data_IF_321696034823
#
_entry.id   IF_321696034823
#
_cell.length_a   1.000
_cell.length_b   1.000
_cell.length_c   1.000
_cell.angle_alpha   90.00
_cell.angle_beta   90.00
_cell.angle_gamma   90.00
#
_symmetry.space_group_name_H-M   'P 1'
#
loop_
_entity.id
_entity.type
_entity.pdbx_description
1 polymer ?
#
# COMPACT_ATOMS: atom_id res chain seq x y z
N UNK A 1 6.57 25.30 6.53
CA UNK A 1 5.57 23.86 6.18
C UNK A 1 5.72 23.57 5.15
N UNK A 2 6.34 24.02 3.57
CA UNK A 2 6.83 22.97 2.47
C UNK A 2 7.30 22.03 2.21
N UNK A 3 7.95 21.22 3.03
CA UNK A 3 8.04 19.90 3.47
C UNK A 3 7.06 18.88 3.67
N UNK A 4 6.24 18.95 4.48
CA UNK A 4 5.54 17.96 4.97
C UNK A 4 4.49 18.24 3.79
N UNK A 5 3.68 19.09 2.98
CA UNK A 5 2.85 18.25 2.20
C UNK A 5 3.33 17.99 1.00
N UNK A 6 5.09 18.20 0.72
CA UNK A 6 5.42 17.92 -0.24
C UNK A 6 5.64 16.33 -0.09
N UNK A 7 5.79 15.51 1.25
CA UNK A 7 5.65 14.01 1.34
C UNK A 7 5.07 13.37 1.39
N UNK A 8 3.56 14.28 1.77
CA UNK A 8 1.99 13.76 1.80
C UNK A 8 1.93 13.17 0.49
N UNK A 9 2.07 14.06 -0.46
CA UNK A 9 1.88 14.34 -2.23
C UNK A 9 2.92 12.91 -2.45
N UNK A 10 4.09 12.73 -2.14
CA UNK A 10 4.61 12.01 -2.89
C UNK A 10 4.38 10.46 -2.16
N UNK A 11 4.31 10.66 -0.79
CA UNK A 11 3.46 9.15 -0.50
C UNK A 11 2.23 9.07 -1.17
N UNK A 12 1.42 10.21 -1.64
CA UNK A 12 0.28 9.47 -2.47
C UNK A 12 0.85 9.07 -3.71
N UNK A 13 1.59 9.75 -4.66
CA UNK A 13 1.91 8.78 -5.47
C UNK A 13 2.43 7.60 -5.46
N UNK A 14 3.17 7.70 -4.46
CA UNK A 14 3.87 6.23 -4.08
C UNK A 14 2.97 4.81 -3.57
N UNK A 15 1.54 5.31 -3.35
CA UNK A 15 0.66 4.50 -2.92
C UNK A 15 0.25 4.39 -3.84
N UNK A 16 -0.47 4.88 -4.79
CA UNK A 16 -1.13 4.95 -6.11
C UNK A 16 -0.35 3.81 -6.84
N UNK A 17 1.04 4.32 -7.30
CA UNK A 17 1.95 3.69 -8.19
C UNK A 17 2.35 1.57 -7.70
N UNK A 18 1.35 1.76 -6.52
CA UNK A 18 1.33 0.01 -5.90
C UNK A 18 -0.13 -0.34 -6.06
N UNK A 19 -1.08 0.65 -6.20
CA UNK A 19 -2.32 0.58 -6.68
C UNK A 19 -2.68 0.08 -8.22
N UNK A 20 -1.23 0.38 -8.79
CA UNK A 20 -1.62 -0.16 -10.09
C UNK A 20 -1.37 -1.65 -10.46
N UNK A 21 -0.71 -2.17 -9.47
CA UNK A 21 -0.55 -3.55 -9.28
C UNK A 21 -1.93 -4.49 -8.97
N UNK A 22 -2.86 -3.78 -8.24
CA UNK A 22 -3.87 -3.91 -7.83
C UNK A 22 -4.78 -4.03 -9.14
N UNK A 23 -4.87 -3.00 -9.78
CA UNK A 23 -5.62 -3.05 -10.96
C UNK A 23 -5.22 -3.89 -12.23
N UNK A 24 -3.60 -4.37 -11.92
CA UNK A 24 -3.04 -5.00 -13.04
C UNK A 24 -4.08 -6.43 -12.92
N UNK A 25 -4.33 -6.76 -11.44
CA UNK A 25 -4.75 -8.11 -10.58
C UNK A 25 -6.43 -8.17 -11.18
N UNK A 26 -7.10 -7.40 -11.64
CA UNK A 26 -8.57 -6.96 -11.26
C UNK A 26 -8.71 -7.13 -12.89
N UNK A 27 -7.87 -6.74 -13.62
CA UNK A 27 -7.97 -7.03 -14.99
C UNK A 27 -7.73 -8.46 -15.74
N UNK A 28 -6.93 -9.34 -14.68
CA UNK A 28 -6.54 -10.70 -15.12
C UNK A 28 -7.59 -11.67 -15.82
N UNK A 29 -9.16 -11.60 -14.57
CA UNK A 29 -9.90 -12.54 -15.47
C UNK A 29 -10.10 -11.93 -17.02
N UNK A 30 -10.14 -10.90 -17.78
CA UNK A 30 -10.18 -10.44 -18.82
C UNK A 30 -9.19 -10.60 -19.82
N UNK A 31 -8.29 -11.53 -19.09
CA UNK A 31 -7.11 -11.81 -20.23
C UNK A 31 -7.27 -12.77 -21.05
N UNK A 32 -8.52 -13.91 -20.78
CA UNK A 32 -9.25 -14.83 -21.49
C UNK A 32 -7.88 -15.87 -21.91
N UNK A 33 -8.51 -17.00 -22.69
CA UNK A 33 -7.16 -18.21 -22.81
C UNK A 33 -6.44 -17.58 -23.99
N UNK A 34 -6.40 -16.45 -24.65
CA UNK A 34 -5.46 -15.91 -25.49
C UNK A 34 -6.12 -15.92 -27.15
N UNK A 35 -7.91 -16.47 -27.44
CA UNK A 35 -8.23 -16.80 -28.10
C UNK A 35 -8.29 -15.63 -29.68
N UNK A 36 -8.46 -14.08 -28.21
CA UNK A 36 -8.83 -13.22 -29.52
C UNK A 36 -7.81 -12.18 -29.49
N UNK A 37 -7.42 -11.64 -30.15
CA UNK A 37 -6.68 -10.45 -30.13
C UNK A 37 -6.66 -9.31 -28.94
N UNK A 38 -7.93 -8.61 -28.65
CA UNK A 38 -7.88 -8.43 -27.59
C UNK A 38 -7.94 -8.82 -26.29
N UNK A 39 -7.91 -10.15 -26.14
CA UNK A 39 -7.72 -11.02 -24.88
C UNK A 39 -5.99 -11.07 -24.87
N UNK A 40 -4.92 -11.00 -26.04
CA UNK A 40 -3.81 -10.76 -25.93
C UNK A 40 -3.26 -9.25 -25.92
N UNK A 41 -4.09 -8.24 -26.19
CA UNK A 41 -4.30 -6.76 -25.69
C UNK A 41 -4.01 -6.94 -24.27
N UNK A 42 -4.89 -7.09 -23.91
CA UNK A 42 -5.37 -6.98 -22.20
C UNK A 42 -4.36 -7.49 -21.58
N UNK A 43 -3.92 -9.03 -21.72
CA UNK A 43 -2.64 -9.60 -21.04
C UNK A 43 -1.55 -8.96 -20.93
N UNK A 44 -1.14 -8.64 -22.22
CA UNK A 44 -0.16 -7.26 -22.26
C UNK A 44 -0.02 -5.65 -21.08
N UNK A 45 -1.13 -5.60 -21.70
CA UNK A 45 -1.55 -4.31 -20.38
C UNK A 45 -1.50 -4.88 -19.21
N UNK A 46 -1.62 -6.10 -18.79
CA UNK A 46 -2.35 -6.17 -17.10
C UNK A 46 -0.49 -6.62 -17.07
N UNK A 47 0.54 -7.00 -17.75
CA UNK A 47 1.61 -7.61 -17.69
C UNK A 47 2.50 -6.44 -17.27
N UNK A 48 2.68 -5.01 -18.49
CA UNK A 48 2.88 -3.90 -18.35
C UNK A 48 2.22 -3.04 -16.79
N UNK A 49 1.27 -2.88 -16.55
CA UNK A 49 0.59 -2.62 -15.25
C UNK A 49 1.16 -3.15 -14.13
N UNK A 50 1.63 -4.06 -13.99
CA UNK A 50 2.24 -5.11 -13.00
C UNK A 50 3.37 -4.69 -12.88
N UNK A 51 4.29 -5.07 -13.56
CA UNK A 51 5.90 -4.44 -13.85
C UNK A 51 6.00 -3.27 -13.51
N UNK A 52 5.27 -2.03 -14.41
CA UNK A 52 5.28 -0.80 -13.93
C UNK A 52 5.23 -0.24 -12.41
N UNK A 53 4.31 -0.85 -11.91
CA UNK A 53 3.52 -0.37 -10.49
C UNK A 53 4.36 -1.00 -9.78
N UNK A 54 5.36 -2.15 -10.25
CA UNK A 54 6.21 -3.04 -8.97
C UNK A 54 7.93 -1.65 -8.99
N UNK A 55 7.68 -1.36 -10.66
CA UNK A 55 9.76 -0.62 -10.26
C UNK A 55 8.71 1.00 -9.89
N UNK A 56 7.94 1.47 -10.56
CA UNK A 56 7.56 3.03 -9.95
C UNK A 56 7.01 3.03 -8.72
N UNK A 57 6.34 1.87 -8.10
CA UNK A 57 6.28 1.77 -6.49
C UNK A 57 7.46 1.65 -5.67
N UNK A 58 8.62 0.76 -6.17
CA UNK A 58 9.86 0.61 -5.40
C UNK A 58 10.58 2.03 -5.78
N UNK A 59 10.66 2.39 -6.53
CA UNK A 59 11.60 3.65 -7.07
C UNK A 59 11.59 5.12 -6.25
N UNK A 60 9.72 5.16 -6.05
CA UNK A 60 9.03 6.20 -5.74
C UNK A 60 9.45 6.27 -4.04
N UNK A 61 8.90 5.16 -3.58
CA UNK A 61 9.27 4.59 -2.40
C UNK A 61 10.51 5.38 -1.55
N UNK A 62 11.96 4.51 -2.44
CA UNK A 62 13.22 4.60 -2.14
C UNK A 62 13.67 6.35 -2.57
N UNK A 63 13.30 6.66 -3.53
CA UNK A 63 13.56 8.44 -3.50
C UNK A 63 13.10 9.11 -2.47
N UNK A 64 12.27 8.92 -1.55
CA UNK A 64 11.06 9.17 -0.48
C UNK A 64 12.31 8.61 0.25
N UNK A 65 12.12 7.61 0.63
CA UNK A 65 13.14 7.54 1.59
C UNK A 65 14.88 7.73 1.90
N UNK A 66 15.25 7.97 1.04
CA UNK A 66 16.61 8.76 1.17
C UNK A 66 16.51 10.00 1.32
N UNK A 67 15.47 10.58 0.41
CA UNK A 67 15.44 12.15 0.68
C UNK A 67 14.39 12.38 2.18
N UNK A 68 14.13 12.00 2.89
CA UNK A 68 13.72 12.31 4.23
C UNK A 68 14.69 11.34 5.42
N UNK A 69 15.22 10.54 5.22
CA UNK A 69 16.21 9.80 5.80
C UNK A 69 16.44 10.55 7.23
N UNK A 70 17.12 11.27 6.77
CA UNK A 70 18.17 12.41 8.05
C UNK A 70 16.72 13.04 8.48
N UNK A 71 15.58 13.28 8.31
CA UNK A 71 14.46 13.95 8.73
C UNK A 71 13.86 13.02 9.77
N UNK A 72 13.85 11.51 9.17
CA UNK A 72 12.97 10.38 9.79
C UNK A 72 14.12 9.68 11.10
N UNK A 73 15.15 9.88 11.02
CA UNK A 73 16.41 9.46 12.00
C UNK A 73 16.19 10.56 13.06
N UNK A 74 16.30 11.73 12.64
CA UNK A 74 16.14 12.71 13.77
C UNK A 74 14.82 12.91 14.49
N UNK A 75 13.76 11.99 13.97
CA UNK A 75 12.54 12.65 14.90
C UNK A 75 11.94 10.76 15.48
N UNK A 76 12.28 10.02 14.68
CA UNK A 76 11.77 8.95 15.05
C UNK A 76 12.67 7.88 16.01
N UNK A 77 12.64 7.58 17.08
CA UNK A 77 13.53 6.79 18.13
C UNK A 77 13.90 5.52 17.09
N UNK A 78 14.84 4.87 17.19
CA UNK A 78 15.52 4.00 16.69
C UNK A 78 14.84 2.49 17.29
N UNK A 79 13.89 2.68 16.70
CA UNK A 79 12.92 1.10 16.59
C UNK A 79 13.84 0.01 16.52
N UNK A 80 13.79 -0.86 17.53
CA UNK A 80 14.57 -2.08 17.31
C UNK A 80 14.00 -3.15 16.14
N UNK A 81 12.77 -3.04 16.15
CA UNK A 81 11.58 -3.70 15.29
C UNK A 81 11.81 -3.17 13.53
N UNK A 82 12.50 -4.33 12.81
CA UNK A 82 12.44 -3.96 11.28
C UNK A 82 10.47 -3.38 10.70
N UNK A 83 10.32 -2.05 10.28
CA UNK A 83 9.12 -1.95 9.76
C UNK A 83 8.70 -2.78 9.12
N UNK A 84 8.97 -4.25 8.53
CA UNK A 84 8.52 -4.93 7.93
C UNK A 84 7.44 -6.48 8.69
N UNK A 85 7.72 -5.98 10.55
CA UNK A 85 7.74 -7.33 11.21
C UNK A 85 6.41 -6.42 12.47
N UNK A 86 6.28 -4.94 12.23
CA UNK A 86 5.79 -4.76 13.50
C UNK A 86 4.15 -4.52 12.76
N UNK A 87 3.54 -5.68 13.10
CA UNK A 87 2.03 -6.09 12.91
C UNK A 87 1.41 -5.02 14.36
N UNK A 88 0.24 -4.95 14.16
CA UNK A 88 -0.32 -3.77 14.88
C UNK A 88 0.33 -2.30 15.49
N UNK A 89 1.11 -1.93 14.67
CA UNK A 89 2.11 -0.46 14.98
C UNK A 89 1.35 0.69 14.93
N UNK A 90 -0.04 0.85 14.62
CA UNK A 90 -0.94 1.39 14.37
C UNK A 90 -2.57 1.61 13.85
N UNK A 91 -3.60 1.74 14.80
CA UNK A 91 -4.49 2.12 14.18
C UNK A 91 -5.60 1.52 12.75
N UNK A 92 -4.70 2.82 12.03
CA UNK A 92 -4.85 1.76 10.49
C UNK A 92 -3.94 0.67 9.93
N UNK A 93 -3.04 0.30 10.73
CA UNK A 93 -1.89 -0.91 10.27
C UNK A 93 -2.92 -2.12 10.74
N UNK A 94 -3.85 -2.02 11.88
CA UNK A 94 -4.27 -2.81 12.22
C UNK A 94 -6.05 -3.77 11.79
N UNK A 95 -6.39 -2.23 10.55
CA UNK A 95 -7.27 -2.94 9.98
C UNK A 95 -6.68 -3.32 8.76
N UNK A 96 -6.01 -2.88 7.79
CA UNK A 96 -4.98 -3.10 7.23
C UNK A 96 -4.59 -5.08 7.33
N UNK A 97 -3.96 -5.20 8.42
CA UNK A 97 -3.69 -6.40 8.68
C UNK A 97 -4.81 -7.54 9.30
N UNK A 98 -6.04 -6.72 9.47
CA UNK A 98 -7.35 -7.90 9.46
C UNK A 98 -7.83 -8.06 8.57
N UNK A 99 -7.63 -6.86 7.53
CA UNK A 99 -8.19 -7.24 5.98
C UNK A 99 -7.32 -8.32 4.82
N UNK A 100 -6.36 -7.70 4.79
CA UNK A 100 -4.86 -8.83 5.00
C UNK A 100 -5.26 -10.42 4.98
N UNK A 101 -5.59 -10.61 6.39
CA UNK A 101 -5.85 -12.09 6.81
C UNK A 101 -7.01 -12.62 6.10
N UNK A 102 -7.99 -11.50 6.24
CA UNK A 102 -9.13 -11.99 5.52
C UNK A 102 -9.14 -12.40 3.61
N UNK A 103 -8.18 -11.80 3.40
CA UNK A 103 -8.16 -11.63 2.11
C UNK A 103 -7.37 -13.20 1.64
N UNK A 104 -6.17 -13.87 2.94
CA UNK A 104 -5.41 -14.29 2.48
C UNK A 104 -6.37 -16.14 2.53
N UNK A 105 -6.98 -15.67 3.62
CA UNK A 105 -7.98 -16.80 4.18
C UNK A 105 -8.97 -17.49 2.27
N UNK A 106 -8.91 -15.98 2.23
CA UNK A 106 -10.41 -16.51 0.89
C UNK A 106 -8.68 -17.23 -0.08
N UNK A 107 -8.18 -16.27 -0.20
CA UNK A 107 -7.08 -16.67 -1.01
C UNK A 107 -7.02 -18.27 -1.30
N UNK A 108 -6.66 -18.65 -0.28
CA UNK A 108 -6.17 -20.33 0.27
C UNK A 108 -7.26 -21.28 0.03
N UNK A 109 -8.29 -20.45 0.17
CA UNK A 109 -10.06 -21.26 0.28
C UNK A 109 -10.55 -21.40 -0.97
N UNK A 110 -10.29 -20.43 -2.08
CA UNK A 110 -10.44 -20.22 -3.09
C UNK A 110 -9.23 -21.14 -4.08
N UNK A 111 -7.73 -21.53 -3.39
CA UNK A 111 -6.92 -22.44 -4.16
C UNK A 111 -7.01 -24.14 -3.85
N UNK A 112 -7.75 -24.16 -2.70
CA UNK A 112 -7.69 -25.73 -2.62
C UNK A 112 -8.90 -26.20 -2.68
N UNK A 113 -10.09 -25.75 -2.63
CA UNK A 113 -11.50 -25.29 -3.32
C UNK A 113 -12.05 -26.05 -4.52
N UNK A 114 -11.64 -26.87 -5.48
CA UNK A 114 -11.80 -26.95 -6.67
C UNK A 114 -13.34 -26.44 -7.06
N UNK A 115 -13.48 -25.71 -8.19
CA UNK A 115 -15.23 -25.19 -8.53
C UNK A 115 -15.22 -23.82 -7.77
N UNK A 116 -14.55 -23.12 -6.78
CA UNK A 116 -14.94 -21.94 -6.25
C UNK A 116 -15.02 -20.71 -7.45
N UNK A 117 -15.51 -19.93 -7.98
CA UNK A 117 -16.00 -18.70 -8.62
C UNK A 117 -14.60 -18.32 -8.94
N UNK A 118 -14.21 -18.45 -10.07
CA UNK A 118 -13.02 -17.46 -10.64
C UNK A 118 -13.13 -15.61 -10.11
N UNK A 119 -14.01 -14.83 -10.07
CA UNK A 119 -14.10 -13.91 -9.73
C UNK A 119 -13.82 -13.38 -8.09
N UNK A 120 -14.25 -15.05 -7.48
CA UNK A 120 -13.74 -14.46 -5.90
C UNK A 120 -12.45 -14.87 -5.74
N UNK A 121 -11.42 -16.22 -5.86
CA UNK A 121 -10.35 -15.98 -6.59
C UNK A 121 -9.67 -14.60 -6.74
N UNK A 122 -9.74 -14.04 -7.87
CA UNK A 122 -9.23 -12.81 -8.22
C UNK A 122 -9.30 -11.53 -7.15
N UNK A 123 -10.60 -11.65 -6.64
CA UNK A 123 -11.21 -10.77 -5.24
C UNK A 123 -10.12 -10.72 -4.32
N UNK A 124 -10.03 -12.08 -4.00
CA UNK A 124 -9.27 -12.25 -3.00
C UNK A 124 -7.78 -12.34 -2.94
N UNK A 125 -7.23 -12.58 -3.94
CA UNK A 125 -5.76 -11.99 -4.17
C UNK A 125 -5.78 -10.67 -4.78
N UNK A 126 -6.42 -9.68 -4.95
CA UNK A 126 -6.66 -8.39 -5.18
C UNK A 126 -6.63 -8.21 -4.08
N UNK A 127 -7.44 -8.41 -2.88
CA UNK A 127 -7.35 -7.87 -1.58
C UNK A 127 -6.28 -8.33 -1.13
N UNK A 128 -5.90 -9.13 -0.89
CA UNK A 128 -4.51 -9.74 -0.18
C UNK A 128 -3.27 -8.78 -0.31
N UNK A 129 -3.20 -8.81 -1.80
CA UNK A 129 -1.73 -8.18 -3.09
C UNK A 129 -1.99 -6.17 -2.20
N UNK A 130 -3.10 -5.95 -2.30
CA UNK A 130 -3.15 -4.33 -2.41
C UNK A 130 -3.27 -4.43 0.01
N UNK A 131 -3.87 -5.10 0.46
CA UNK A 131 -3.29 -5.38 2.07
C UNK A 131 -2.11 -5.19 2.18
N UNK A 132 -1.21 -6.52 1.59
CA UNK A 132 0.11 -6.44 1.95
C UNK A 132 0.55 -5.37 1.34
N UNK A 133 0.67 -4.47 0.43
CA UNK A 133 1.49 -3.35 0.14
C UNK A 133 1.14 -2.12 1.04
N UNK A 134 0.04 -2.20 1.66
CA UNK A 134 -0.63 -1.02 2.36
C UNK A 134 0.15 -1.30 3.75
N UNK A 135 -0.12 -2.52 4.23
CA UNK A 135 0.76 -2.75 5.49
C UNK A 135 2.00 -2.57 5.25
N UNK A 136 3.26 -2.80 4.55
CA UNK A 136 4.27 -2.24 4.51
C UNK A 136 4.41 -0.50 4.36
N UNK A 137 3.62 0.51 3.76
CA UNK A 137 3.20 1.67 3.91
C UNK A 137 3.17 1.89 4.75
N UNK A 138 2.36 1.52 5.85
CA UNK A 138 1.68 1.73 6.87
C UNK A 138 2.12 1.57 8.02
N UNK A 139 3.29 0.65 8.23
CA UNK A 139 4.48 -0.03 9.13
C UNK A 139 5.55 0.81 8.66
N UNK A 140 5.76 1.53 7.61
CA UNK A 140 6.87 2.17 7.21
C UNK A 140 6.99 3.31 8.09
N UNK A 141 8.26 3.81 8.28
CA UNK A 141 8.56 4.78 8.95
C UNK A 141 8.32 6.26 8.48
N UNK A 142 8.11 6.28 7.32
CA UNK A 142 7.44 7.56 6.99
C UNK A 142 5.92 7.99 6.90
N UNK A 143 4.94 6.84 6.85
CA UNK A 143 3.45 7.06 7.81
C UNK A 143 3.79 7.33 9.01
N UNK A 144 4.67 6.75 9.42
CA UNK A 144 4.72 7.11 11.31
C UNK A 144 5.29 8.44 11.32
N UNK A 145 5.89 8.87 10.70
CA UNK A 145 6.47 10.34 10.66
C UNK A 145 5.23 11.30 10.06
N UNK A 146 4.81 10.75 8.96
CA UNK A 146 3.35 12.07 8.63
C UNK A 146 2.62 11.61 9.80
N UNK A 147 2.10 10.52 10.58
CA UNK A 147 1.18 10.13 11.70
C UNK A 147 0.98 11.12 12.66
N UNK A 148 2.43 11.13 13.42
CA UNK A 148 2.86 11.88 14.50
C UNK A 148 3.07 13.41 14.11
N UNK A 149 3.62 13.85 13.05
CA UNK A 149 3.34 15.44 12.82
C UNK A 149 1.76 15.98 12.22
N UNK A 150 0.64 14.93 12.30
CA UNK A 150 -0.55 15.52 11.73
C UNK A 150 -1.40 15.55 13.12
N UNK A 151 -0.66 14.94 14.40
CA UNK A 151 -1.15 14.52 15.82
C UNK A 151 -0.22 16.12 16.17
N UNK A 152 0.53 16.05 16.20
CA UNK A 152 1.44 17.42 16.65
C UNK A 152 0.63 18.53 16.15
N UNK A 153 0.44 18.69 14.84
CA UNK A 153 -0.41 20.19 14.25
C UNK A 153 -1.56 20.01 14.92
N UNK A 154 -3.00 19.16 14.77
CA UNK A 154 -3.62 19.16 15.56
C UNK A 154 -4.22 19.03 17.25
N UNK A 155 -3.29 18.82 17.84
CA UNK A 155 -2.77 19.33 19.58
C UNK A 155 -2.85 21.03 19.81
N UNK A 156 -1.72 21.30 18.68
CA UNK A 156 -1.33 23.15 18.87
C UNK A 156 -2.63 23.65 18.20
N UNK A 157 -3.47 23.75 17.12
CA UNK A 157 -4.52 24.20 17.11
C UNK A 157 -5.35 23.87 17.92
N UNK A 158 -5.46 22.69 18.93
CA UNK A 158 -7.07 22.77 19.59
C UNK A 158 -6.20 23.35 20.83
N UNK A 159 -4.63 23.28 21.56
CA UNK A 159 -4.40 24.13 22.59
C UNK A 159 -4.66 25.68 21.96
N UNK A 160 -4.43 26.61 20.36
CA UNK A 160 -4.34 27.62 20.61
C UNK A 160 -6.19 28.31 20.38
N UNK A 161 -6.92 27.02 20.26
CA UNK A 161 -8.77 27.38 20.15
C UNK A 161 -9.14 27.27 21.55
N UNK A 162 -8.50 26.64 22.95
CA UNK A 162 -8.75 26.60 24.06
C UNK A 162 -8.09 27.90 24.77
N UNK A 163 -7.03 28.80 24.38
CA UNK A 163 -6.41 29.99 24.57
C UNK A 163 -7.58 31.41 24.34
N UNK A 164 -8.71 31.10 23.18
CA UNK A 164 -8.92 31.63 23.02
C UNK A 164 -10.79 32.33 23.47
#
# INVERSE_FOLDING_TARGET
MKSLQDLEKRFLVTTGCFFLISIALLLLPLCGGGETGIEKGIGTLVGILFWVGIMSGCVSYFLMYRKYKEALEKRLPQSRIPSCLRVWGNPVAIGIDILFLIGLIGAVYCNVTIGVNRILDFLSLFITITCFYLHFLATGKVFQYLAQVKIKKGVRENERKADM
#
